data_IF_878521643435
#
_entry.id   IF_878521643435
#
_cell.length_a   1.000
_cell.length_b   1.000
_cell.length_c   1.000
_cell.angle_alpha   90.00
_cell.angle_beta   90.00
_cell.angle_gamma   90.00
#
_symmetry.space_group_name_H-M   'P 1'
#
loop_
_entity.id
_entity.type
_entity.pdbx_description
1 polymer ?
#
# COMPACT_ATOMS: atom_id res chain seq x y z
N UNK A 1 30.15 41.41 41.67
CA UNK A 1 29.83 41.25 40.41
C UNK A 1 29.61 40.10 39.64
N UNK A 2 28.69 40.09 39.03
CA UNK A 2 27.89 39.01 38.49
C UNK A 2 28.44 38.90 36.85
N UNK A 3 29.12 37.75 36.26
CA UNK A 3 28.88 38.00 34.78
C UNK A 3 29.63 36.18 34.57
N UNK A 4 29.62 35.93 33.23
CA UNK A 4 28.66 34.64 32.47
C UNK A 4 29.47 33.90 31.56
N UNK A 5 28.75 32.95 31.31
CA UNK A 5 27.89 32.09 31.56
C UNK A 5 27.61 30.31 31.04
N UNK A 6 26.67 29.39 31.44
CA UNK A 6 26.79 27.99 30.95
C UNK A 6 25.43 27.84 30.62
N UNK A 7 25.61 28.01 29.10
CA UNK A 7 23.94 27.65 28.15
C UNK A 7 24.39 25.85 28.75
N UNK A 8 22.85 25.32 28.72
CA UNK A 8 22.71 24.43 29.12
C UNK A 8 22.30 23.37 28.04
N UNK A 9 23.21 21.62 27.94
CA UNK A 9 23.12 21.18 27.01
C UNK A 9 21.54 20.66 27.56
N UNK A 10 20.67 20.38 26.30
CA UNK A 10 19.43 19.44 26.05
C UNK A 10 19.67 18.08 26.00
N UNK A 11 19.11 17.34 26.46
CA UNK A 11 19.47 15.65 26.23
C UNK A 11 18.85 15.63 24.86
N UNK A 12 19.50 14.48 24.38
CA UNK A 12 19.10 14.71 22.51
C UNK A 12 17.82 13.88 22.06
N UNK A 13 17.41 14.69 21.77
CA UNK A 13 16.15 13.69 21.17
C UNK A 13 15.91 13.11 20.19
N UNK A 14 15.32 11.67 19.76
CA UNK A 14 15.61 10.53 18.57
C UNK A 14 15.62 11.56 17.07
N UNK A 15 16.55 10.75 16.26
CA UNK A 15 16.20 11.84 15.18
C UNK A 15 15.05 11.44 14.37
N UNK A 16 14.16 12.98 14.00
CA UNK A 16 12.37 12.78 13.71
C UNK A 16 12.76 11.88 12.36
N UNK A 17 11.83 11.07 12.54
CA UNK A 17 11.25 9.85 11.93
C UNK A 17 11.43 10.89 10.11
N UNK A 18 11.46 9.60 9.20
CA UNK A 18 11.19 10.54 7.78
C UNK A 18 9.65 11.01 8.02
N UNK A 19 9.49 12.15 6.79
CA UNK A 19 8.13 12.63 6.61
C UNK A 19 7.28 11.39 6.36
N UNK A 20 6.20 11.01 6.69
CA UNK A 20 5.32 10.02 5.90
C UNK A 20 5.07 10.76 5.12
N UNK A 21 4.89 9.70 3.78
CA UNK A 21 4.38 9.91 2.55
C UNK A 21 3.54 10.61 2.39
N UNK A 22 3.30 11.86 1.54
CA UNK A 22 2.04 12.96 2.02
C UNK A 22 1.09 11.63 1.55
N UNK A 23 0.01 12.43 3.16
CA UNK A 23 -1.57 12.18 2.93
C UNK A 23 -2.55 12.62 1.53
N UNK A 24 -2.10 12.48 0.63
CA UNK A 24 -3.63 12.57 -0.24
C UNK A 24 -4.57 12.51 0.65
N UNK A 25 -5.52 13.55 0.08
CA UNK A 25 -6.91 13.55 1.58
C UNK A 25 -7.39 12.57 0.99
N UNK A 26 -8.98 13.09 0.90
CA UNK A 26 -10.03 11.92 0.22
C UNK A 26 -9.52 11.29 -0.59
N UNK A 27 -9.19 9.98 -0.77
CA UNK A 27 -8.92 9.17 -1.86
C UNK A 27 -10.07 9.72 -2.92
N UNK A 28 -10.00 9.72 -4.37
CA UNK A 28 -11.20 9.93 -5.27
C UNK A 28 -11.69 8.98 -5.45
N UNK A 29 -13.13 9.02 -5.13
CA UNK A 29 -13.81 7.79 -5.31
C UNK A 29 -14.16 7.31 -6.62
N UNK A 30 -13.59 5.95 -7.31
CA UNK A 30 -13.23 5.18 -8.40
C UNK A 30 -14.50 5.02 -9.70
N UNK A 31 -15.06 5.82 -10.43
CA UNK A 31 -16.04 5.76 -11.17
C UNK A 31 -15.99 4.32 -11.44
N UNK A 32 -14.89 4.18 -12.32
CA UNK A 32 -14.28 2.62 -13.34
C UNK A 32 -13.33 2.06 -12.66
N UNK A 33 -12.77 1.09 -13.43
CA UNK A 33 -11.57 -0.51 -13.23
C UNK A 33 -10.55 0.46 -13.64
N UNK A 34 -10.59 1.74 -14.54
CA UNK A 34 -9.07 1.86 -14.75
C UNK A 34 -9.00 3.35 -14.06
N UNK A 35 -9.56 4.61 -13.12
CA UNK A 35 -9.26 5.01 -11.77
C UNK A 35 -9.10 4.36 -10.46
N UNK A 36 -9.61 3.33 -10.68
CA UNK A 36 -9.62 2.44 -9.09
C UNK A 36 -7.81 1.87 -9.91
N UNK A 37 -7.56 1.82 -10.91
CA UNK A 37 -5.99 1.03 -10.81
C UNK A 37 -5.34 2.21 -10.94
N UNK A 38 -5.52 3.38 -11.19
CA UNK A 38 -4.47 4.42 -10.61
C UNK A 38 -4.44 5.23 -9.38
N UNK A 39 -5.59 4.88 -8.89
CA UNK A 39 -5.57 5.17 -7.33
C UNK A 39 -4.70 3.80 -6.75
N UNK A 40 -4.91 2.78 -7.47
CA UNK A 40 -3.92 1.24 -7.00
C UNK A 40 -2.42 1.89 -7.17
N UNK A 41 -1.84 2.12 -7.89
CA UNK A 41 -0.48 2.03 -8.59
C UNK A 41 0.34 3.21 -7.51
N UNK A 42 -0.69 4.16 -6.51
CA UNK A 42 0.27 4.86 -5.16
C UNK A 42 0.33 3.82 -3.84
N UNK A 43 -0.27 2.53 -4.05
CA UNK A 43 -0.02 1.98 -3.18
C UNK A 43 1.09 0.66 -3.66
N UNK A 44 1.67 0.52 -4.61
CA UNK A 44 2.98 -0.44 -5.21
C UNK A 44 4.06 -0.27 -5.38
N UNK A 45 4.87 -0.61 -5.97
CA UNK A 45 6.18 -0.56 -6.28
C UNK A 45 6.42 -0.04 -7.99
N UNK A 46 6.90 0.88 -8.66
CA UNK A 46 6.79 0.99 -10.07
C UNK A 46 7.09 -0.37 -10.87
N UNK A 47 5.88 -0.41 -11.69
CA UNK A 47 5.97 -1.76 -12.64
C UNK A 47 7.29 -1.30 -13.44
N UNK A 48 7.76 -2.57 -13.68
CA UNK A 48 8.93 -2.73 -14.05
C UNK A 48 10.32 -2.56 -13.22
N UNK A 49 9.94 -1.80 -12.06
CA UNK A 49 11.31 -1.27 -11.23
C UNK A 49 11.98 -2.72 -10.59
N UNK A 50 13.40 -2.65 -10.07
CA UNK A 50 13.95 -4.17 -10.05
C UNK A 50 13.90 -4.26 -8.68
N UNK A 51 12.99 -5.40 -8.95
CA UNK A 51 12.10 -6.10 -7.52
C UNK A 51 10.26 -6.08 -7.44
N UNK A 52 10.31 -4.51 -8.48
CA UNK A 52 9.31 -4.35 -8.19
C UNK A 52 8.19 -5.44 -9.14
N UNK A 53 6.53 -5.10 -9.16
CA UNK A 53 5.86 -6.29 -9.56
C UNK A 53 6.08 -5.85 -11.53
N UNK A 54 5.57 -6.76 -11.98
CA UNK A 54 5.63 -7.14 -13.54
C UNK A 54 4.52 -6.72 -13.90
N UNK A 55 3.51 -6.33 -13.83
CA UNK A 55 2.56 -6.17 -13.82
C UNK A 55 1.45 -5.60 -12.60
N UNK A 56 0.40 -4.37 -12.93
CA UNK A 56 -0.78 -4.55 -11.97
C UNK A 56 -2.05 -4.49 -12.85
N UNK A 57 -2.75 -5.35 -11.53
CA UNK A 57 -4.13 -6.26 -12.19
C UNK A 57 -5.02 -5.15 -11.72
N UNK A 58 -6.29 -5.39 -12.08
CA UNK A 58 -7.82 -4.70 -10.83
C UNK A 58 -9.17 -5.53 -11.78
N UNK A 59 -9.55 -6.52 -10.53
CA UNK A 59 -10.48 -7.09 -10.34
C UNK A 59 -11.56 -6.31 -10.14
N UNK A 60 -12.59 -5.96 -11.06
CA UNK A 60 -13.81 -5.43 -10.38
C UNK A 60 -14.91 -6.22 -9.75
N UNK A 61 -15.75 -5.50 -8.29
CA UNK A 61 -16.82 -6.59 -7.82
C UNK A 61 -17.37 -5.39 -7.01
N UNK A 62 -18.47 -6.21 -6.40
CA UNK A 62 -19.77 -5.70 -6.21
C UNK A 62 -19.65 -4.50 -5.49
N UNK A 63 -18.82 -4.33 -4.67
CA UNK A 63 -18.67 -2.82 -3.21
C UNK A 63 -16.98 -2.57 -3.53
N UNK A 64 -16.65 -3.09 -4.47
CA UNK A 64 -14.90 -2.23 -4.73
C UNK A 64 -14.22 -2.52 -5.48
N UNK A 65 -12.98 -2.47 -5.81
CA UNK A 65 -11.85 -2.86 -6.93
C UNK A 65 -10.92 -3.63 -6.22
N UNK A 66 -10.34 -4.31 -6.37
CA UNK A 66 -9.10 -5.21 -6.09
C UNK A 66 -7.89 -5.11 -6.92
N UNK A 67 -7.12 -4.09 -6.72
CA UNK A 67 -5.74 -3.92 -6.97
C UNK A 67 -4.61 -5.35 -6.57
N UNK A 68 -3.79 -5.93 -7.53
CA UNK A 68 -3.03 -6.88 -7.18
C UNK A 68 -1.86 -6.99 -8.00
N UNK A 69 -0.64 -7.27 -7.50
CA UNK A 69 0.61 -7.45 -8.40
C UNK A 69 0.53 -8.52 -9.10
N UNK A 70 0.92 -8.56 -10.46
CA UNK A 70 1.98 -9.85 -10.79
C UNK A 70 3.88 -9.53 -10.42
N UNK A 71 3.82 -10.76 -10.27
CA UNK A 71 5.62 -10.94 -10.10
C UNK A 71 6.00 -11.64 -10.88
N UNK A 72 7.25 -11.45 -11.73
CA UNK A 72 7.67 -11.91 -12.76
C UNK A 72 8.09 -13.80 -12.50
N UNK A 73 7.64 -14.35 -12.75
CA UNK A 73 8.15 -15.96 -12.42
C UNK A 73 9.78 -16.07 -11.99
N UNK A 74 10.02 -16.39 -10.72
CA UNK A 74 11.27 -16.85 -10.60
C UNK A 74 12.16 -17.51 -11.41
N UNK A 75 13.30 -16.91 -11.90
CA UNK A 75 13.85 -17.94 -12.78
C UNK A 75 14.81 -19.38 -12.04
N UNK A 76 14.54 -19.45 -10.62
CA UNK A 76 14.91 -20.49 -10.22
C UNK A 76 13.03 -20.67 -9.25
N UNK A 77 12.68 -22.07 -9.17
CA UNK A 77 11.12 -21.73 -8.55
C UNK A 77 11.50 -22.58 -7.74
N UNK A 78 13.01 -23.12 -6.96
CA UNK A 78 12.90 -23.43 -5.44
C UNK A 78 13.57 -22.46 -4.76
N UNK A 79 14.11 -21.15 -5.54
CA UNK A 79 14.26 -20.05 -4.85
C UNK A 79 13.38 -19.48 -3.75
N UNK A 80 13.63 -18.80 -2.50
CA UNK A 80 12.74 -18.21 -1.57
C UNK A 80 12.19 -16.90 -2.36
N UNK A 81 11.16 -16.46 -2.04
CA UNK A 81 11.04 -14.78 -2.64
C UNK A 81 11.61 -14.23 -1.51
N UNK A 82 12.35 -13.23 -2.65
CA UNK A 82 12.93 -12.21 -1.89
C UNK A 82 12.65 -11.04 -0.48
N UNK A 83 11.59 -10.88 -1.33
CA UNK A 83 10.53 -9.88 -0.11
C UNK A 83 9.10 -11.46 0.02
N UNK A 84 8.85 -11.74 1.12
CA UNK A 84 7.72 -12.77 1.27
C UNK A 84 6.36 -11.49 1.72
N UNK A 85 5.44 -11.92 1.43
CA UNK A 85 3.90 -11.34 2.06
C UNK A 85 3.62 -10.05 1.38
N UNK A 86 3.70 -10.20 0.10
CA UNK A 86 2.82 -8.69 -0.83
C UNK A 86 1.71 -8.62 -0.17
N UNK A 87 0.80 -7.64 -0.87
CA UNK A 87 -0.16 -7.12 -0.48
C UNK A 87 -1.22 -6.47 -1.16
N UNK A 88 -3.25 -7.00 -1.54
CA UNK A 88 -3.85 -6.95 -2.44
C UNK A 88 -3.99 -5.45 -1.83
N UNK A 89 -4.82 -4.60 -2.68
CA UNK A 89 -5.18 -3.50 -2.34
C UNK A 89 -6.79 -3.50 -2.79
N UNK A 90 -7.85 -3.16 -1.76
CA UNK A 90 -9.05 -2.85 -2.19
C UNK A 90 -9.23 -1.38 -2.03
N UNK A 91 -10.25 -0.78 -3.11
CA UNK A 91 -10.76 0.54 -3.10
C UNK A 91 -12.33 0.34 -3.40
N UNK A 92 -12.59 1.08 -2.37
CA UNK A 92 -14.47 0.48 -2.25
C UNK A 92 -15.21 1.75 -2.99
N UNK A 93 -15.94 1.15 -3.70
CA UNK A 93 -16.86 1.72 -4.53
C UNK A 93 -17.78 3.03 -4.40
N UNK A 94 -18.23 3.10 -2.45
CA UNK A 94 -18.87 3.95 -2.01
C UNK A 94 -18.57 5.10 -1.61
N UNK A 95 -17.16 5.09 -1.64
CA UNK A 95 -16.36 6.15 -0.67
C UNK A 95 -14.32 6.04 -0.76
N UNK A 96 -14.32 5.50 -2.05
CA UNK A 96 -12.57 5.31 -2.31
C UNK A 96 -11.81 5.06 -1.06
N UNK A 97 -12.28 4.08 -0.15
CA UNK A 97 -11.45 3.88 0.92
C UNK A 97 -10.53 3.18 0.31
N UNK A 98 -9.56 3.04 0.83
CA UNK A 98 -8.37 1.92 0.41
C UNK A 98 -8.27 0.91 2.00
N UNK A 99 -8.45 -0.11 1.70
CA UNK A 99 -8.18 -1.28 2.78
C UNK A 99 -6.86 -2.40 1.75
N UNK A 100 -5.61 -2.95 2.85
CA UNK A 100 -5.49 -4.09 2.62
C UNK A 100 -5.56 -5.37 2.99
N UNK A 101 -5.03 -6.02 2.21
CA UNK A 101 -5.26 -7.92 2.08
C UNK A 101 -3.99 -8.38 2.33
N UNK A 102 -4.33 -9.74 2.35
CA UNK A 102 -2.98 -10.26 1.97
C UNK A 102 -3.05 -10.46 0.22
N UNK A 103 -2.10 -10.95 0.24
CA UNK A 103 -1.55 -11.78 -1.45
C UNK A 103 -2.48 -12.98 -1.64
N UNK A 104 -3.62 -13.01 -1.62
CA UNK A 104 -4.59 -14.52 -1.98
C UNK A 104 -4.88 -14.17 -3.23
N UNK A 105 -5.21 -15.31 -4.22
CA UNK A 105 -6.30 -15.33 -5.03
C UNK A 105 -7.27 -14.28 -5.37
N UNK A 106 -7.85 -13.58 -6.01
CA UNK A 106 -8.76 -12.47 -6.15
C UNK A 106 -10.22 -12.86 -5.25
N UNK A 107 -10.80 -14.15 -5.69
CA UNK A 107 -11.84 -14.72 -5.74
C UNK A 107 -11.75 -14.71 -3.86
N UNK A 108 -10.39 -14.93 -3.13
CA UNK A 108 -10.34 -15.19 -1.71
C UNK A 108 -10.29 -14.50 -1.01
N UNK A 109 -9.51 -13.32 -2.02
CA UNK A 109 -9.29 -11.81 -1.22
C UNK A 109 -10.78 -10.65 -1.33
N UNK A 110 -11.00 -11.19 -2.18
CA UNK A 110 -13.11 -10.68 -2.25
C UNK A 110 -13.76 -11.22 -1.27
N UNK A 111 -14.13 -12.35 -1.31
CA UNK A 111 -14.76 -13.11 0.22
C UNK A 111 -13.94 -12.55 1.42
N UNK A 112 -12.44 -12.42 1.94
CA UNK A 112 -12.49 -12.01 2.98
C UNK A 112 -12.68 -10.45 3.19
N UNK A 113 -12.99 -9.73 2.17
CA UNK A 113 -13.38 -8.42 2.50
C UNK A 113 -14.69 -8.17 2.46
N UNK A 114 -15.69 -8.65 2.40
CA UNK A 114 -16.72 -9.07 2.52
C UNK A 114 -16.86 -9.55 4.16
N UNK A 115 -16.47 -10.56 4.51
CA UNK A 115 -16.53 -10.53 5.58
C UNK A 115 -16.03 -9.67 6.43
N UNK A 116 -15.11 -9.16 6.38
CA UNK A 116 -14.40 -7.79 7.46
C UNK A 116 -15.37 -6.49 7.29
N UNK A 117 -16.47 -6.48 5.65
CA UNK A 117 -17.06 -5.09 5.90
C UNK A 117 -18.76 -6.05 6.41
N UNK A 118 -18.49 -6.63 6.79
CA UNK A 118 -19.90 -7.59 7.60
C UNK A 118 -20.12 -7.71 8.97
N UNK A 119 -18.64 -6.73 9.60
CA UNK A 119 -18.53 -7.08 11.22
C UNK A 119 -18.82 -5.93 11.61
#
# INVERSE_FOLDING_TARGET
MTDSARSGSVPGLPPTPPPLPPQTGPQPVPANADEALEIGRQHFPEVGSPGGPSGLFVHEFDIGYLIHASRPPAEDPTALPAEPGGSNVVIAKGNGEVSFLPNFPPESAVELYHRLRSR
#
